data_IF_739437151066
#
_entry.id   IF_739437151066
#
_cell.length_a   1.000
_cell.length_b   1.000
_cell.length_c   1.000
_cell.angle_alpha   90.00
_cell.angle_beta   90.00
_cell.angle_gamma   90.00
#
_symmetry.space_group_name_H-M   'P 1'
#
loop_
_entity.id
_entity.type
_entity.pdbx_description
1 polymer ?
#
# COMPACT_ATOMS: atom_id res chain seq x y z
N UNK A 1 -14.28 45.71 -11.96
CA UNK A 1 -13.46 44.40 -10.84
C UNK A 1 -13.96 43.37 -10.52
N UNK A 2 -13.01 42.25 -10.70
CA UNK A 2 -13.47 40.77 -10.79
C UNK A 2 -12.39 40.07 -10.08
N UNK A 3 -12.39 39.62 -8.86
CA UNK A 3 -11.35 39.05 -7.79
C UNK A 3 -10.29 38.46 -8.69
N UNK A 4 -9.08 38.43 -8.09
CA UNK A 4 -7.91 37.93 -7.74
C UNK A 4 -8.05 36.50 -6.43
N UNK A 5 -9.23 36.21 -6.46
CA UNK A 5 -9.95 35.59 -5.06
C UNK A 5 -9.99 33.92 -5.06
N UNK A 6 -9.69 33.37 -6.54
CA UNK A 6 -9.86 32.06 -6.97
C UNK A 6 -8.87 30.98 -6.43
N UNK A 7 -7.27 31.88 -6.91
CA UNK A 7 -6.41 30.78 -6.57
C UNK A 7 -6.26 30.29 -4.65
N UNK A 8 -6.90 31.33 -3.91
CA UNK A 8 -6.30 30.56 -2.53
C UNK A 8 -7.31 29.33 -2.48
N UNK A 9 -8.71 29.38 -2.40
CA UNK A 9 -9.34 28.22 -2.51
C UNK A 9 -9.34 26.72 -3.31
N UNK A 10 -8.37 26.81 -4.55
CA UNK A 10 -7.94 26.11 -5.19
C UNK A 10 -6.68 25.44 -4.45
N UNK A 11 -5.66 26.33 -3.87
CA UNK A 11 -4.51 25.94 -3.47
C UNK A 11 -4.43 25.24 -2.14
N UNK A 12 -5.84 25.88 -1.24
CA UNK A 12 -6.36 25.09 -0.01
C UNK A 12 -6.90 23.49 0.06
N UNK A 13 -7.93 23.37 -1.70
CA UNK A 13 -7.97 22.36 -1.81
C UNK A 13 -7.05 21.00 -2.16
N UNK A 14 -5.72 21.48 -3.14
CA UNK A 14 -4.92 20.14 -2.96
C UNK A 14 -4.17 19.98 -2.39
N UNK A 15 -4.03 21.25 -1.10
CA UNK A 15 -3.25 21.15 0.30
C UNK A 15 -3.85 20.54 1.07
N UNK A 16 -5.29 20.22 1.40
CA UNK A 16 -6.76 19.39 1.96
C UNK A 16 -6.42 17.97 1.45
N UNK A 17 -6.27 17.94 0.00
CA UNK A 17 -6.00 16.36 -0.28
C UNK A 17 -4.85 15.97 -0.47
N UNK A 18 -3.69 16.16 -0.25
CA UNK A 18 -2.77 15.82 0.48
C UNK A 18 -2.47 15.41 1.88
N UNK A 19 -2.88 16.29 2.20
CA UNK A 19 -3.10 15.51 3.91
C UNK A 19 -4.11 14.99 4.62
N UNK A 20 -5.32 14.96 3.24
CA UNK A 20 -6.17 13.83 3.50
C UNK A 20 -5.42 12.49 2.91
N UNK A 21 -5.03 12.60 1.91
CA UNK A 21 -4.13 11.35 1.59
C UNK A 21 -3.19 10.62 2.26
N UNK A 22 -2.01 11.59 2.62
CA UNK A 22 -1.16 11.32 3.95
C UNK A 22 -1.84 10.59 5.03
N UNK A 23 -2.96 10.85 5.61
CA UNK A 23 -4.01 10.40 6.58
C UNK A 23 -4.43 9.01 6.28
N UNK A 24 -4.23 8.15 4.91
CA UNK A 24 -4.49 6.89 5.40
C UNK A 24 -3.38 6.44 4.75
N UNK A 25 -2.19 7.04 4.76
CA UNK A 25 -0.79 6.80 4.83
C UNK A 25 -0.16 5.79 6.37
N UNK A 26 -0.57 6.94 6.91
CA UNK A 26 -0.31 7.23 8.41
C UNK A 26 -0.99 5.72 9.08
N UNK A 27 -1.87 5.47 8.83
CA UNK A 27 -2.50 4.63 9.49
C UNK A 27 -1.97 2.97 10.15
N UNK A 28 -1.88 2.64 11.50
CA UNK A 28 -1.61 1.29 11.82
C UNK A 28 -2.08 0.62 11.11
N UNK A 29 -1.40 -0.71 10.01
CA UNK A 29 -1.89 -1.42 9.81
C UNK A 29 -2.61 -2.91 11.07
N UNK A 30 -3.47 -3.25 11.10
CA UNK A 30 -4.37 -4.20 12.16
C UNK A 30 -4.64 -5.10 11.60
N UNK A 31 -4.05 -6.37 12.15
CA UNK A 31 -4.12 -7.65 11.82
C UNK A 31 -5.13 -8.38 12.62
N UNK A 32 -5.84 -9.24 12.49
CA UNK A 32 -6.78 -10.35 13.26
C UNK A 32 -6.03 -11.53 13.25
N UNK A 33 -5.61 -11.96 14.66
CA UNK A 33 -5.05 -13.17 14.91
C UNK A 33 -5.68 -14.26 15.16
N UNK A 34 -6.32 -15.21 14.64
CA UNK A 34 -7.24 -16.20 15.34
C UNK A 34 -6.56 -17.38 15.95
N UNK A 35 -6.46 -17.88 17.10
CA UNK A 35 -5.91 -18.35 17.94
C UNK A 35 -7.25 -19.12 19.15
N UNK A 36 -6.63 -20.42 19.31
CA UNK A 36 -7.17 -21.31 20.32
C UNK A 36 -6.59 -22.93 20.98
N UNK A 37 -7.41 -23.38 21.16
CA UNK A 37 -8.27 -22.55 22.66
C UNK A 37 -7.69 -22.10 23.74
N UNK A 38 -8.60 -21.15 24.49
CA UNK A 38 -7.92 -20.03 25.58
C UNK A 38 -7.37 -21.16 26.73
N UNK A 39 -5.92 -20.36 27.27
CA UNK A 39 -5.65 -20.62 28.07
C UNK A 39 -4.04 -21.21 27.56
N UNK A 40 -4.03 -21.58 26.37
CA UNK A 40 -3.18 -22.22 25.71
C UNK A 40 -2.19 -21.64 25.73
N UNK A 41 -0.97 -22.01 25.22
CA UNK A 41 0.52 -21.68 25.57
C UNK A 41 0.81 -20.52 23.87
N UNK A 42 0.11 -21.13 22.76
CA UNK A 42 -0.12 -20.22 22.16
C UNK A 42 -0.91 -18.98 21.98
N UNK A 43 -2.12 -19.20 22.43
CA UNK A 43 -2.32 -18.19 22.65
C UNK A 43 -2.01 -16.81 24.11
N UNK A 44 -1.35 -17.30 24.49
CA UNK A 44 0.19 -16.59 25.69
C UNK A 44 0.87 -16.17 24.57
N UNK A 45 1.36 -17.07 23.89
CA UNK A 45 2.15 -16.61 22.97
C UNK A 45 2.24 -14.91 21.96
N UNK A 46 1.14 -15.77 21.02
CA UNK A 46 0.02 -14.61 20.62
C UNK A 46 -0.13 -13.32 21.26
N UNK A 47 -0.74 -13.82 22.17
CA UNK A 47 -0.72 -12.31 23.35
C UNK A 47 0.48 -11.33 23.42
N UNK A 48 1.40 -11.74 24.19
CA UNK A 48 2.54 -10.88 24.61
C UNK A 48 3.40 -10.52 23.26
N UNK A 49 3.24 -11.33 22.17
CA UNK A 49 3.50 -10.78 20.62
C UNK A 49 2.74 -9.16 20.44
N UNK A 50 1.27 -8.87 21.26
CA UNK A 50 0.50 -8.45 20.28
C UNK A 50 0.65 -7.38 21.43
N UNK A 51 0.83 -7.36 23.00
CA UNK A 51 1.50 -6.24 23.75
C UNK A 51 2.55 -5.63 23.24
N UNK A 52 3.82 -6.84 23.03
CA UNK A 52 5.28 -6.05 22.95
C UNK A 52 4.64 -5.04 21.38
N UNK A 53 4.19 -5.53 20.28
CA UNK A 53 3.96 -4.68 19.04
C UNK A 53 2.95 -3.25 19.29
N UNK A 54 2.14 -3.45 20.21
CA UNK A 54 1.28 -2.27 20.74
C UNK A 54 2.53 -1.30 21.22
N UNK A 55 3.30 -1.76 22.22
CA UNK A 55 4.44 -0.62 22.82
C UNK A 55 5.55 -0.19 22.06
N UNK A 56 5.39 -1.15 20.69
CA UNK A 56 6.78 -0.39 19.51
C UNK A 56 6.18 1.41 19.02
N UNK A 57 6.78 2.15 19.37
CA UNK A 57 6.52 3.52 18.93
C UNK A 57 6.65 3.47 17.44
N UNK A 58 6.91 2.83 16.46
CA UNK A 58 6.85 2.48 15.28
C UNK A 58 5.43 2.02 15.00
N UNK A 59 4.37 2.78 14.88
CA UNK A 59 3.02 2.15 14.48
C UNK A 59 2.17 2.08 13.19
N UNK A 60 3.55 0.69 12.72
CA UNK A 60 2.96 0.50 11.57
C UNK A 60 1.88 -1.10 11.87
N UNK A 61 2.17 -1.74 12.81
CA UNK A 61 1.43 -2.97 12.86
C UNK A 61 1.07 -2.94 14.22
N UNK A 62 -0.27 -3.32 14.44
CA UNK A 62 -1.19 -3.79 15.42
C UNK A 62 -1.78 -5.15 15.34
N UNK A 63 -1.89 -6.31 16.33
CA UNK A 63 -2.53 -7.51 16.51
C UNK A 63 -3.62 -7.50 16.95
N UNK A 64 -4.74 -7.62 16.82
CA UNK A 64 -6.14 -8.36 17.65
C UNK A 64 -6.51 -9.58 17.40
N UNK A 65 -6.65 -10.26 18.43
CA UNK A 65 -6.86 -11.47 18.77
C UNK A 65 -8.53 -11.80 18.48
N UNK A 66 -8.27 -12.76 17.56
CA UNK A 66 -9.74 -13.37 17.55
C UNK A 66 -9.39 -14.87 18.26
N UNK A 67 -10.19 -15.56 19.40
CA UNK A 67 -10.51 -16.25 20.08
C UNK A 67 -11.43 -17.42 19.78
N UNK A 68 -10.68 -18.61 19.84
CA UNK A 68 -11.14 -19.91 18.98
C UNK A 68 -11.70 -21.20 20.05
N UNK A 69 -12.43 -22.11 19.92
CA UNK A 69 -11.87 -23.07 20.46
C UNK A 69 -10.96 -24.44 20.00
N UNK A 70 -10.53 -24.43 19.27
CA UNK A 70 -9.21 -25.05 19.12
C UNK A 70 -8.41 -24.47 17.66
N UNK A 71 -7.12 -24.83 17.34
CA UNK A 71 -6.52 -24.84 15.84
C UNK A 71 -7.37 -24.75 14.61
N UNK A 72 -8.61 -26.20 14.63
CA UNK A 72 -9.75 -25.94 13.27
C UNK A 72 -10.07 -25.06 13.13
N UNK A 73 -10.94 -24.50 14.32
CA UNK A 73 -11.68 -23.29 14.41
C UNK A 73 -10.98 -22.16 13.95
N UNK A 74 -9.46 -21.83 14.69
CA UNK A 74 -8.33 -20.96 13.97
C UNK A 74 -8.38 -21.31 12.54
N UNK A 75 -8.10 -22.22 11.67
CA UNK A 75 -8.20 -21.82 10.25
C UNK A 75 -9.27 -22.02 9.77
N UNK A 76 -10.51 -22.22 10.38
CA UNK A 76 -12.29 -21.76 9.88
C UNK A 76 -12.02 -20.40 10.24
N UNK A 77 -11.65 -19.68 10.33
CA UNK A 77 -12.11 -18.29 10.90
C UNK A 77 -11.17 -17.33 9.61
N UNK A 78 -9.65 -17.82 9.16
CA UNK A 78 -9.07 -17.67 8.31
C UNK A 78 -9.82 -17.82 7.01
N UNK A 79 -9.91 -18.85 6.38
CA UNK A 79 -10.92 -19.04 5.21
C UNK A 79 -12.31 -18.59 5.19
N UNK A 80 -12.60 -18.15 6.52
CA UNK A 80 -13.93 -17.27 6.31
C UNK A 80 -13.48 -15.67 6.02
N UNK A 81 -11.98 -15.28 6.32
CA UNK A 81 -11.86 -14.24 5.74
C UNK A 81 -12.35 -12.98 7.21
N UNK A 82 -12.65 -13.78 8.45
CA UNK A 82 -12.79 -13.39 9.66
C UNK A 82 -11.58 -13.02 10.73
N UNK A 83 -10.81 -13.63 10.00
CA UNK A 83 -9.36 -13.52 10.73
C UNK A 83 -8.05 -13.30 9.42
N UNK A 84 -7.02 -12.53 9.65
CA UNK A 84 -5.72 -12.36 8.66
C UNK A 84 -4.72 -13.15 8.74
N UNK A 85 -4.63 -13.43 10.04
CA UNK A 85 -3.46 -14.82 10.26
C UNK A 85 -4.30 -15.54 11.35
N UNK A 86 -3.68 -16.78 11.78
CA UNK A 86 -4.48 -17.95 12.46
C UNK A 86 -3.26 -18.73 12.90
N UNK A 87 -3.55 -19.26 14.22
CA UNK A 87 -2.45 -20.00 14.73
C UNK A 87 -2.76 -21.96 14.17
N UNK A 88 -2.48 -22.65 13.45
CA UNK A 88 -3.51 -24.00 12.63
C UNK A 88 -1.99 -25.02 13.18
N UNK A 89 -2.43 -26.54 13.31
CA UNK A 89 -2.16 -27.49 13.45
C UNK A 89 -2.13 -28.44 12.14
N UNK A 90 -0.69 -28.65 11.77
CA UNK A 90 -0.08 -29.07 10.56
C UNK A 90 -1.31 -30.62 9.92
N UNK A 91 -1.72 -31.37 10.93
CA UNK A 91 -2.60 -32.46 10.51
C UNK A 91 -3.94 -32.78 10.40
N UNK A 92 -4.52 -31.34 10.81
CA UNK A 92 -6.19 -31.40 11.40
C UNK A 92 -6.64 -29.84 10.50
N UNK A 93 -5.72 -29.16 10.34
CA UNK A 93 -6.31 -27.41 10.34
C UNK A 93 -5.53 -26.80 9.56
N UNK A 94 -4.72 -27.30 8.46
CA UNK A 94 -4.21 -26.46 7.03
C UNK A 94 -5.71 -26.04 6.61
N UNK A 95 -5.75 -24.63 6.34
CA UNK A 95 -6.31 -23.78 5.62
C UNK A 95 -6.32 -23.95 4.34
N UNK A 96 -7.22 -23.77 3.59
CA UNK A 96 -7.77 -23.76 2.11
C UNK A 96 -6.69 -22.72 1.59
N UNK A 97 -6.78 -21.39 2.38
CA UNK A 97 -6.38 -20.13 1.78
C UNK A 97 -4.92 -19.98 2.08
N UNK A 98 -4.55 -20.01 3.05
CA UNK A 98 -3.55 -20.30 5.10
C UNK A 98 -2.03 -20.89 3.95
N UNK A 99 -1.25 -19.62 4.16
CA UNK A 99 -0.12 -19.50 3.53
C UNK A 99 0.93 -19.66 5.26
N UNK A 100 1.93 -20.60 5.15
CA UNK A 100 2.59 -20.42 6.47
C UNK A 100 3.70 -19.52 6.57
N UNK A 101 3.43 -18.52 7.86
CA UNK A 101 5.07 -17.58 8.01
C UNK A 101 5.52 -17.83 8.95
N UNK A 102 5.22 -18.92 9.76
CA UNK A 102 6.35 -19.29 10.76
C UNK A 102 6.05 -20.92 11.36
N UNK A 103 6.78 -21.52 11.81
CA UNK A 103 6.46 -22.65 12.28
C UNK A 103 6.50 -22.21 14.38
N UNK A 104 5.38 -22.10 14.94
CA UNK A 104 5.72 -22.10 16.08
C UNK A 104 6.33 -22.82 17.02
N UNK A 105 5.81 -24.14 17.06
CA UNK A 105 6.36 -25.03 17.35
C UNK A 105 6.23 -26.29 16.94
N UNK A 106 7.17 -27.18 17.09
CA UNK A 106 6.97 -28.62 17.11
C UNK A 106 6.41 -29.41 18.40
N UNK A 107 5.66 -30.36 17.95
CA UNK A 107 5.10 -31.56 18.68
C UNK A 107 5.42 -32.56 18.53
N UNK A 108 6.48 -33.50 19.62
CA UNK A 108 6.67 -34.94 19.39
C UNK A 108 5.83 -36.05 19.41
N UNK A 109 4.95 -36.73 18.68
CA UNK A 109 4.27 -37.85 18.99
C UNK A 109 5.27 -38.72 20.41
N UNK A 110 4.89 -38.97 21.75
CA UNK A 110 5.51 -40.23 21.99
C UNK A 110 5.03 -40.98 22.29
N UNK A 111 5.22 -42.52 22.32
CA UNK A 111 4.79 -43.43 23.08
C UNK A 111 5.39 -43.87 24.32
N UNK A 112 4.60 -43.83 25.07
CA UNK A 112 5.63 -44.46 26.88
C UNK A 112 4.58 -45.96 27.11
N UNK A 113 5.55 -46.84 27.69
CA UNK A 113 4.93 -48.03 28.28
C UNK A 113 5.95 -48.18 29.19
N UNK A 114 5.68 -48.48 30.65
CA UNK A 114 5.78 -48.90 31.68
C UNK A 114 6.58 -49.93 31.85
N UNK A 115 7.68 -49.99 32.24
CA UNK A 115 8.53 -51.05 32.27
C UNK A 115 8.09 -52.73 32.07
N UNK A 116 6.95 -52.66 32.81
CA UNK A 116 6.33 -54.43 32.84
C UNK A 116 5.55 -54.50 31.56
N UNK A 117 4.83 -53.70 30.66
CA UNK A 117 4.28 -53.62 29.71
C UNK A 117 4.96 -54.40 28.40
N UNK A 118 4.47 -55.13 27.21
CA UNK A 118 4.91 -56.32 26.62
C UNK A 118 5.37 -55.33 24.96
N UNK A 119 4.89 -53.49 25.34
CA UNK A 119 4.54 -52.92 24.13
C UNK A 119 6.07 -52.74 24.08
N UNK A 120 6.72 -52.70 22.99
CA UNK A 120 8.17 -52.51 22.71
C UNK A 120 8.24 -51.48 21.19
N UNK A 121 7.33 -51.84 20.23
CA UNK A 121 6.98 -51.26 18.70
C UNK A 121 5.44 -50.68 18.48
N UNK A 122 5.17 -50.08 17.59
CA UNK A 122 3.89 -49.52 17.28
C UNK A 122 2.78 -50.62 17.08
N UNK A 123 3.33 -51.57 16.21
CA UNK A 123 2.81 -52.78 15.84
C UNK A 123 2.46 -53.46 17.28
N UNK A 124 2.71 -53.96 18.57
CA UNK A 124 2.75 -54.28 19.63
C UNK A 124 0.81 -53.95 20.35
N UNK A 125 0.80 -52.55 20.03
CA UNK A 125 -0.45 -51.90 20.32
C UNK A 125 -1.73 -52.77 20.44
N UNK A 126 -1.58 -53.73 19.10
CA UNK A 126 -2.66 -54.70 18.72
C UNK A 126 -3.21 -55.30 19.87
N UNK A 127 -4.62 -55.07 20.67
CA UNK A 127 -5.32 -55.65 21.78
C UNK A 127 -5.08 -54.79 22.75
N UNK A 128 -4.12 -53.87 22.89
CA UNK A 128 -3.43 -53.20 23.90
C UNK A 128 -4.00 -51.83 24.23
N UNK A 129 -4.25 -51.34 25.62
CA UNK A 129 -4.93 -49.93 25.77
C UNK A 129 -4.13 -48.98 26.11
N UNK A 130 -4.49 -48.06 25.11
CA UNK A 130 -3.89 -46.85 25.17
C UNK A 130 -4.08 -45.70 25.72
N UNK A 131 -3.36 -45.27 26.81
CA UNK A 131 -3.77 -44.15 27.31
C UNK A 131 -3.24 -42.73 26.70
N UNK A 132 -4.41 -42.22 26.57
CA UNK A 132 -4.11 -40.84 25.52
C UNK A 132 -3.96 -39.77 26.15
N UNK A 133 -2.92 -38.73 26.83
CA UNK A 133 -3.26 -37.73 26.85
C UNK A 133 -3.91 -36.65 26.13
N UNK A 134 -4.63 -35.87 27.25
CA UNK A 134 -5.63 -34.80 26.42
C UNK A 134 -6.12 -35.21 24.76
N UNK A 135 -6.88 -36.46 25.41
CA UNK A 135 -7.80 -37.14 24.22
C UNK A 135 -8.77 -36.38 23.38
N UNK A 136 -7.93 -35.39 22.97
CA UNK A 136 -8.37 -34.29 21.99
C UNK A 136 -9.02 -35.16 20.64
N UNK A 137 -10.39 -34.73 19.71
CA UNK A 137 -10.32 -35.59 18.66
C UNK A 137 -9.25 -35.67 17.53
N UNK A 138 -8.66 -34.39 17.41
CA UNK A 138 -7.00 -34.19 16.75
C UNK A 138 -5.83 -35.55 17.25
N UNK A 139 -5.86 -35.55 18.08
CA UNK A 139 -4.95 -36.61 18.92
C UNK A 139 -5.65 -37.92 18.62
N UNK A 140 -6.20 -38.46 18.60
CA UNK A 140 -7.57 -39.58 18.01
C UNK A 140 -7.17 -39.59 16.76
N UNK A 141 -7.18 -38.81 15.56
CA UNK A 141 -7.04 -38.73 14.22
C UNK A 141 -5.65 -38.80 13.85
N UNK A 142 -4.88 -38.37 14.67
CA UNK A 142 -3.08 -38.40 14.44
C UNK A 142 -2.71 -39.51 15.07
N UNK A 143 -3.47 -40.65 16.17
CA UNK A 143 -3.81 -42.22 16.10
C UNK A 143 -3.78 -43.08 15.21
N UNK A 144 -4.87 -43.13 14.70
CA UNK A 144 -5.46 -43.59 13.13
C UNK A 144 -4.69 -43.43 12.31
N UNK A 145 -4.09 -42.08 11.95
CA UNK A 145 -3.32 -41.96 10.65
C UNK A 145 -1.83 -42.87 11.01
N UNK A 146 -1.38 -43.06 12.01
CA UNK A 146 -0.17 -43.77 12.40
C UNK A 146 -0.51 -45.34 12.52
N UNK A 147 -1.40 -45.47 12.93
CA UNK A 147 -1.58 -47.34 13.03
C UNK A 147 -1.68 -47.56 11.71
N UNK A 148 -2.79 -46.67 10.86
CA UNK A 148 -3.04 -47.31 9.41
C UNK A 148 -1.96 -47.45 8.83
N UNK A 149 -0.59 -46.75 8.90
CA UNK A 149 0.63 -46.53 8.34
C UNK A 149 1.23 -48.22 8.21
N UNK A 150 1.31 -48.50 9.55
CA UNK A 150 1.29 -49.95 10.12
C UNK A 150 0.32 -51.28 9.97
N UNK A 151 -0.62 -50.65 9.10
CA UNK A 151 -1.74 -51.49 8.79
C UNK A 151 -2.75 -52.35 10.28
N UNK A 152 -2.74 -51.26 11.15
CA UNK A 152 -3.66 -52.23 12.44
C UNK A 152 -4.60 -50.71 12.07
N UNK A 153 -5.94 -51.36 12.30
CA UNK A 153 -6.99 -50.63 13.00
C UNK A 153 -7.07 -50.06 13.37
N UNK A 154 -7.87 -48.68 13.82
CA UNK A 154 -8.08 -47.72 15.02
C UNK A 154 -8.68 -48.57 16.35
N UNK A 155 -9.63 -49.62 16.10
CA UNK A 155 -10.39 -50.45 16.63
C UNK A 155 -9.97 -51.39 17.94
N UNK A 156 -8.39 -51.57 17.06
CA UNK A 156 -8.07 -52.76 17.37
C UNK A 156 -7.20 -51.76 18.67
N UNK A 157 -7.09 -50.93 19.22
CA UNK A 157 -6.18 -50.17 20.34
C UNK A 157 -7.19 -49.64 20.96
N UNK A 158 -7.37 -50.32 22.61
CA UNK A 158 -8.71 -49.55 23.33
C UNK A 158 -8.00 -48.12 24.18
N UNK A 159 -8.66 -47.17 22.94
CA UNK A 159 -7.91 -45.81 23.75
C UNK A 159 -8.75 -45.32 24.88
N UNK A 160 -7.94 -45.09 25.85
CA UNK A 160 -8.35 -44.61 27.33
C UNK A 160 -7.92 -43.40 27.63
N UNK A 161 -9.23 -42.23 27.24
CA UNK A 161 -8.71 -40.75 27.91
C UNK A 161 -7.96 -40.38 28.85
N UNK A 162 -6.87 -40.20 28.93
CA UNK A 162 -5.70 -39.82 30.27
C UNK A 162 -5.94 -38.00 30.56
N UNK A 163 -6.25 -37.79 32.17
CA UNK A 163 -5.99 -36.60 32.63
C UNK A 163 -4.24 -36.37 33.16
N UNK A 164 -3.47 -35.41 32.74
CA UNK A 164 -2.08 -35.63 33.15
C UNK A 164 -1.68 -35.63 34.76
N UNK A 165 -2.36 -35.83 34.90
CA UNK A 165 -2.61 -36.10 36.91
C UNK A 165 -2.69 -37.55 37.26
N UNK A 166 -3.77 -38.38 36.10
CA UNK A 166 -4.03 -39.89 36.30
C UNK A 166 -3.40 -41.00 35.85
N UNK A 167 -2.24 -40.20 35.02
CA UNK A 167 -1.52 -40.96 34.55
C UNK A 167 -0.45 -42.43 35.31
N UNK A 168 0.31 -41.93 36.35
CA UNK A 168 0.68 -42.31 37.59
C UNK A 168 -0.36 -43.56 38.16
N UNK A 169 -1.35 -43.25 38.38
CA UNK A 169 -2.64 -43.99 39.11
C UNK A 169 -2.95 -45.15 37.88
N UNK A 170 -3.16 -44.74 36.51
CA UNK A 170 -3.60 -45.31 35.07
C UNK A 170 -2.28 -46.46 34.92
N UNK A 171 -0.85 -46.25 35.44
CA UNK A 171 -0.04 -47.10 35.24
C UNK A 171 -0.17 -48.21 36.24
N UNK A 172 -0.14 -47.92 37.86
CA UNK A 172 -0.27 -48.81 38.69
C UNK A 172 -1.87 -49.53 38.94
N UNK A 173 -2.73 -49.17 38.66
CA UNK A 173 -3.86 -49.91 38.80
C UNK A 173 -3.83 -50.79 37.26
N UNK A 174 -2.69 -50.72 36.18
CA UNK A 174 -2.51 -51.59 35.22
C UNK A 174 -4.06 -51.08 34.21
N UNK A 175 -3.97 -50.20 34.30
CA UNK A 175 -5.79 -49.69 33.03
C UNK A 175 -5.11 -49.34 31.67
N UNK A 176 -4.04 -49.04 31.62
CA UNK A 176 -3.25 -48.89 30.49
C UNK A 176 -1.99 -50.07 30.04
N UNK A 177 -1.56 -49.99 29.04
CA UNK A 177 -0.33 -50.58 28.87
C UNK A 177 0.75 -50.18 27.71
N UNK A 178 0.19 -48.59 26.99
CA UNK A 178 0.98 -47.54 26.53
C UNK A 178 0.39 -46.74 27.17
N UNK A 179 1.16 -44.95 27.14
CA UNK A 179 0.35 -43.85 26.64
C UNK A 179 1.34 -43.11 25.97
N UNK A 180 0.55 -42.44 24.91
CA UNK A 180 0.51 -41.60 23.88
C UNK A 180 0.71 -40.13 23.93
N UNK A 181 1.76 -39.07 24.27
CA UNK A 181 1.84 -37.97 24.37
C UNK A 181 1.98 -36.95 23.39
N UNK A 182 1.45 -35.70 22.61
CA UNK A 182 1.62 -34.94 21.99
C UNK A 182 2.10 -33.91 21.96
N UNK A 183 3.27 -33.44 22.49
CA UNK A 183 3.95 -32.29 22.90
C UNK A 183 5.24 -31.52 22.64
N UNK A 184 5.56 -30.36 23.11
CA UNK A 184 7.15 -30.51 22.83
C UNK A 184 8.13 -31.27 23.22
N UNK A 185 9.06 -31.35 22.98
CA UNK A 185 9.83 -32.66 23.03
C UNK A 185 10.79 -32.08 24.16
N UNK A 186 10.92 -30.60 24.47
CA UNK A 186 11.80 -29.94 25.14
C UNK A 186 11.08 -29.73 26.37
N UNK A 187 9.87 -29.71 26.49
CA UNK A 187 9.00 -29.20 27.37
C UNK A 187 8.68 -29.53 28.74
N UNK A 188 8.45 -29.05 29.46
CA UNK A 188 7.96 -29.29 31.37
C UNK A 188 7.23 -30.43 31.24
N UNK A 189 6.22 -30.55 30.35
CA UNK A 189 4.78 -31.42 30.55
C UNK A 189 5.49 -32.69 30.46
N UNK A 190 5.96 -32.75 29.30
CA UNK A 190 6.47 -34.15 28.58
C UNK A 190 7.72 -34.52 29.55
N UNK A 191 8.49 -34.23 30.64
CA UNK A 191 9.22 -34.77 31.16
C UNK A 191 8.63 -34.60 32.46
N UNK A 192 7.52 -34.55 32.87
CA UNK A 192 6.86 -34.60 33.95
C UNK A 192 5.89 -36.13 33.82
N UNK A 193 5.31 -36.07 32.71
CA UNK A 193 4.80 -37.53 32.46
C UNK A 193 5.57 -38.64 32.41
N UNK A 194 7.09 -38.42 31.70
CA UNK A 194 8.08 -39.67 31.88
C UNK A 194 8.35 -40.14 33.19
N UNK A 195 8.50 -38.93 34.12
CA UNK A 195 8.55 -39.11 35.67
C UNK A 195 7.60 -40.21 36.50
N UNK A 196 6.55 -39.56 35.96
CA UNK A 196 5.24 -40.10 36.66
C UNK A 196 5.25 -41.64 36.21
N UNK A 197 5.64 -41.88 34.89
CA UNK A 197 5.65 -43.27 34.31
C UNK A 197 6.53 -44.19 34.70
N UNK A 198 7.91 -43.23 35.19
CA UNK A 198 9.13 -43.98 35.65
C UNK A 198 8.99 -44.10 37.09
N UNK A 199 8.25 -43.30 37.95
CA UNK A 199 7.69 -43.69 39.06
C UNK A 199 7.01 -44.60 39.06
N UNK A 200 5.31 -44.77 38.93
CA UNK A 200 4.49 -46.18 38.78
C UNK A 200 5.38 -47.14 38.29
N UNK A 201 6.01 -47.03 37.20
CA UNK A 201 6.31 -48.71 36.60
C UNK A 201 7.76 -49.19 37.41
N UNK A 202 7.88 -48.62 38.27
CA UNK A 202 9.33 -49.34 39.34
C UNK A 202 10.38 -49.66 38.67
N UNK A 203 10.46 -48.89 37.48
CA UNK A 203 11.86 -49.06 36.44
C UNK A 203 11.21 -48.09 35.43
N UNK A 204 12.43 -48.43 34.50
CA UNK A 204 12.61 -47.19 33.21
C UNK A 204 11.15 -47.73 32.19
N UNK A 205 11.04 -46.41 31.78
CA UNK A 205 9.73 -46.86 31.26
C UNK A 205 10.12 -46.97 29.72
N UNK A 206 10.26 -47.57 28.87
CA UNK A 206 9.77 -48.02 27.58
C UNK A 206 9.59 -46.93 26.37
N UNK A 207 10.78 -46.22 25.47
CA UNK A 207 10.15 -45.39 24.88
C UNK A 207 10.20 -46.24 23.24
N UNK A 208 8.95 -45.90 22.72
CA UNK A 208 8.53 -46.77 21.67
C UNK A 208 8.64 -45.60 20.47
N UNK A 209 9.00 -46.50 19.46
CA UNK A 209 10.03 -46.06 17.85
C UNK A 209 8.62 -45.66 16.81
N UNK A 210 9.06 -44.91 16.42
CA UNK A 210 8.40 -44.89 14.80
C UNK A 210 9.54 -44.46 14.06
N UNK A 211 9.85 -46.07 13.52
CA UNK A 211 11.06 -46.19 13.05
C UNK A 211 10.99 -45.47 11.82
N UNK A 212 9.63 -45.62 10.82
CA UNK A 212 8.65 -45.14 9.45
C UNK A 212 8.60 -44.05 9.62
N UNK A 213 8.94 -42.69 10.73
CA UNK A 213 8.89 -41.50 10.52
C UNK A 213 9.30 -40.74 9.56
N UNK A 214 10.29 -41.13 8.98
CA UNK A 214 10.60 -40.42 8.02
C UNK A 214 10.03 -40.94 6.62
N UNK A 215 9.44 -41.93 6.18
CA UNK A 215 8.57 -42.52 5.07
C UNK A 215 7.79 -41.84 5.81
N UNK A 216 6.91 -41.79 6.51
CA UNK A 216 5.47 -41.23 6.69
C UNK A 216 5.31 -39.48 6.37
N UNK A 217 6.71 -38.86 6.84
CA UNK A 217 6.64 -37.86 6.85
C UNK A 217 6.32 -37.12 5.11
N UNK A 218 7.38 -37.87 3.85
CA UNK A 218 7.56 -38.26 2.77
C UNK A 218 6.18 -38.35 2.08
N UNK A 219 5.60 -39.51 2.39
CA UNK A 219 4.10 -39.29 1.80
C UNK A 219 3.10 -38.22 2.26
N UNK A 220 2.85 -38.59 3.36
CA UNK A 220 2.10 -36.81 4.08
C UNK A 220 2.83 -35.71 4.71
N UNK A 221 2.86 -34.93 3.96
CA UNK A 221 3.88 -33.84 4.42
C UNK A 221 3.31 -32.64 5.56
N UNK A 222 2.17 -33.15 5.83
CA UNK A 222 1.48 -32.60 7.18
C UNK A 222 2.26 -33.37 8.78
N UNK A 223 3.05 -34.24 8.60
CA UNK A 223 3.88 -35.24 9.29
C UNK A 223 5.22 -34.38 9.35
N UNK A 224 6.08 -34.28 10.20
CA UNK A 224 7.87 -34.51 10.11
C UNK A 224 8.27 -35.69 10.88
N UNK A 225 9.45 -35.78 10.66
CA UNK A 225 10.47 -36.83 11.23
C UNK A 225 10.70 -36.23 12.25
N UNK A 226 11.02 -36.48 13.36
CA UNK A 226 11.66 -36.22 14.64
C UNK A 226 12.47 -36.83 15.81
N UNK A 227 14.16 -36.47 15.69
CA UNK A 227 14.88 -37.71 16.35
C UNK A 227 14.97 -36.87 17.94
N UNK A 228 14.28 -37.78 19.17
CA UNK A 228 14.81 -37.44 20.28
C UNK A 228 15.74 -37.56 20.85
N UNK A 229 16.70 -36.71 20.70
CA UNK A 229 18.05 -37.10 21.81
C UNK A 229 18.26 -38.00 22.98
N UNK A 230 19.40 -38.69 23.25
CA UNK A 230 19.43 -39.18 24.90
C UNK A 230 19.56 -38.65 25.82
N UNK A 231 18.81 -38.50 26.74
CA UNK A 231 18.77 -37.87 28.15
C UNK A 231 17.93 -36.77 27.96
N UNK A 232 17.41 -36.64 26.91
CA UNK A 232 16.20 -35.39 26.65
C UNK A 232 15.54 -35.14 28.07
N UNK A 233 14.73 -36.03 28.52
CA UNK A 233 13.90 -36.00 29.65
C UNK A 233 14.43 -36.13 31.51
N UNK A 234 16.19 -35.92 31.29
CA UNK A 234 17.19 -36.18 32.61
C UNK A 234 16.53 -37.39 32.85
N UNK A 235 17.65 -37.54 34.44
CA UNK A 235 17.69 -38.97 35.27
C UNK A 235 18.84 -39.76 35.19
N UNK A 236 19.12 -40.33 36.04
CA UNK A 236 20.13 -41.03 36.12
C UNK A 236 19.63 -42.45 36.24
N UNK A 237 19.83 -43.51 35.63
CA UNK A 237 20.38 -43.27 34.13
C UNK A 237 19.37 -42.03 33.24
N UNK A 238 20.33 -41.44 32.33
CA UNK A 238 19.44 -40.84 31.57
C UNK A 238 18.57 -41.74 30.43
N UNK A 239 17.20 -40.41 30.32
CA UNK A 239 16.17 -41.18 29.81
C UNK A 239 16.05 -39.99 28.64
N UNK A 240 15.63 -40.50 27.40
CA UNK A 240 15.86 -42.07 26.63
C UNK A 240 17.62 -42.02 26.96
N UNK A 241 17.54 -43.62 26.69
CA UNK A 241 18.58 -44.35 27.17
C UNK A 241 19.58 -44.08 25.37
N UNK A 242 19.03 -43.65 24.48
CA UNK A 242 19.81 -43.97 23.11
C UNK A 242 18.48 -43.06 22.65
N UNK A 243 19.01 -42.07 21.52
CA UNK A 243 18.53 -41.82 20.51
C UNK A 243 17.03 -42.53 19.75
N UNK A 244 15.76 -42.01 19.46
CA UNK A 244 15.14 -42.59 18.28
C UNK A 244 14.23 -41.39 17.59
N UNK A 245 14.03 -42.20 16.32
CA UNK A 245 13.15 -41.59 16.07
C UNK A 245 11.12 -41.36 16.19
N UNK A 246 10.54 -40.58 15.85
CA UNK A 246 9.41 -39.99 16.04
C UNK A 246 8.70 -39.05 14.90
N UNK A 247 7.06 -39.73 14.79
CA UNK A 247 6.75 -38.70 14.14
C UNK A 247 6.46 -37.40 14.87
N UNK A 248 6.32 -36.09 14.41
CA UNK A 248 5.60 -35.06 14.91
C UNK A 248 4.88 -33.86 13.82
N UNK A 249 4.24 -33.41 14.34
CA UNK A 249 3.18 -32.39 13.99
C UNK A 249 3.91 -30.76 14.19
N UNK A 250 3.44 -29.83 13.36
CA UNK A 250 4.19 -28.46 13.55
C UNK A 250 2.38 -27.82 14.07
N UNK A 251 3.23 -26.49 14.99
CA UNK A 251 1.75 -25.68 15.01
C UNK A 251 2.78 -24.66 14.24
N UNK A 252 1.97 -23.94 13.34
CA UNK A 252 2.09 -22.72 12.02
C UNK A 252 1.49 -21.42 12.25
N UNK A 253 1.94 -20.62 12.89
CA UNK A 253 1.38 -19.26 12.50
C UNK A 253 1.20 -18.88 10.65
N UNK A 254 -0.07 -18.93 9.98
CA UNK A 254 -0.57 -18.72 8.60
C UNK A 254 -1.30 -17.64 8.44
N UNK A 255 -0.87 -17.09 7.08
CA UNK A 255 -1.57 -15.82 6.49
C UNK A 255 -2.33 -16.19 5.47
N UNK A 256 -3.56 -15.44 5.08
CA UNK A 256 -4.29 -15.15 4.26
C UNK A 256 -3.49 -15.22 3.07
N UNK A 257 -3.91 -16.07 2.08
CA UNK A 257 -3.19 -15.54 0.87
C UNK A 257 -3.66 -14.10 0.13
N UNK A 258 -4.72 -14.00 0.14
CA UNK A 258 -5.13 -12.47 0.31
C UNK A 258 -4.46 -11.47 0.66
N UNK A 259 -3.45 -11.10 1.94
CA UNK A 259 -3.00 -10.47 2.40
C UNK A 259 -1.76 -10.18 1.91
N UNK A 260 -1.24 -8.87 1.79
CA UNK A 260 -0.42 -8.39 0.90
C UNK A 260 1.01 -8.50 1.44
N UNK A 261 1.87 -8.99 0.50
CA UNK A 261 3.76 -9.85 0.67
C UNK A 261 3.92 -9.09 1.49
N UNK A 262 4.34 -7.74 1.72
CA UNK A 262 4.88 -6.38 2.77
C UNK A 262 4.48 -6.82 3.95
N UNK A 263 3.02 -6.58 4.09
CA UNK A 263 2.50 -6.74 5.27
C UNK A 263 3.02 -7.82 6.49
N UNK A 264 3.06 -9.25 5.16
CA UNK A 264 3.64 -10.52 5.85
C UNK A 264 5.03 -10.27 5.74
N UNK A 265 5.47 -9.64 5.24
CA UNK A 265 7.31 -9.52 5.26
C UNK A 265 7.39 -8.66 6.83
N UNK A 266 7.05 -7.81 6.31
CA UNK A 266 7.41 -6.59 8.00
C UNK A 266 6.36 -7.43 9.64
N UNK A 267 5.82 -8.22 9.39
CA UNK A 267 4.90 -8.86 10.55
C UNK A 267 6.37 -10.16 10.69
N UNK A 268 6.89 -10.72 10.03
CA UNK A 268 7.23 -11.92 9.61
C UNK A 268 8.71 -11.30 10.64
N UNK A 269 9.52 -10.52 9.93
CA UNK A 269 10.56 -9.65 10.37
C UNK A 269 10.34 -9.01 12.34
N UNK A 270 9.16 -8.70 12.50
CA UNK A 270 9.27 -8.60 13.60
C UNK A 270 9.18 -9.79 14.57
N UNK A 271 8.23 -10.36 14.41
CA UNK A 271 8.42 -11.59 14.96
C UNK A 271 9.77 -12.14 15.34
N UNK A 272 10.72 -12.68 14.66
CA UNK A 272 11.66 -12.69 14.93
C UNK A 272 12.58 -12.00 15.23
N UNK A 273 12.65 -10.66 15.37
CA UNK A 273 13.40 -9.85 15.79
C UNK A 273 12.67 -9.24 17.47
N UNK A 274 11.56 -9.32 17.87
CA UNK A 274 10.48 -9.88 19.33
C UNK A 274 11.03 -11.34 19.98
N UNK A 275 11.48 -12.62 19.16
CA UNK A 275 11.96 -13.70 19.70
C UNK A 275 12.40 -13.53 20.88
N UNK A 276 13.31 -12.64 21.45
CA UNK A 276 14.28 -12.76 22.30
C UNK A 276 13.05 -12.14 23.40
N UNK A 277 12.60 -11.27 22.84
CA UNK A 277 12.01 -9.93 24.32
C UNK A 277 11.09 -11.28 24.79
N UNK A 278 10.25 -11.84 23.84
CA UNK A 278 9.12 -12.66 23.93
C UNK A 278 9.10 -14.00 25.20
N UNK A 279 10.47 -14.13 24.98
CA UNK A 279 10.51 -15.49 25.68
C UNK A 279 10.65 -15.68 27.15
N UNK A 280 10.64 -14.35 27.75
CA UNK A 280 9.81 -14.41 29.18
C UNK A 280 8.77 -14.53 29.85
N UNK A 281 8.02 -14.33 28.92
CA UNK A 281 5.96 -14.53 28.71
C UNK A 281 5.73 -14.95 28.30
N UNK A 282 6.44 -16.21 27.61
CA UNK A 282 6.43 -17.43 26.80
C UNK A 282 7.60 -18.51 26.29
N UNK A 283 7.96 -19.53 27.17
CA UNK A 283 8.62 -20.67 26.69
C UNK A 283 8.06 -20.90 25.34
N UNK A 284 7.27 -20.86 24.49
CA UNK A 284 7.14 -20.97 23.17
C UNK A 284 8.10 -20.41 22.05
N UNK A 285 8.26 -18.90 22.36
CA UNK A 285 8.70 -18.29 21.98
C UNK A 285 10.42 -18.63 20.95
N UNK A 286 11.39 -19.14 22.53
CA UNK A 286 12.32 -20.12 21.87
C UNK A 286 12.13 -21.05 20.96
N UNK A 287 11.18 -21.27 20.33
CA UNK A 287 10.76 -22.46 19.44
C UNK A 287 10.40 -21.99 18.31
N UNK A 288 10.17 -20.53 18.22
CA UNK A 288 9.64 -20.11 16.69
C UNK A 288 10.98 -20.12 15.98
N UNK A 289 10.70 -20.85 14.77
CA UNK A 289 11.85 -21.01 13.06
C UNK A 289 10.97 -20.74 12.11
N UNK A 290 12.04 -20.86 11.22
CA UNK A 290 11.70 -20.64 9.99
C UNK A 290 10.81 -21.77 9.17
N UNK A 291 9.75 -21.51 8.44
CA UNK A 291 9.07 -23.20 7.75
C UNK A 291 10.69 -23.61 6.60
N UNK A 292 10.89 -24.80 6.69
CA UNK A 292 11.69 -25.46 5.62
C UNK A 292 11.14 -25.00 4.11
N UNK A 293 11.97 -24.30 3.41
CA UNK A 293 11.47 -23.66 2.00
C UNK A 293 12.30 -24.49 1.31
N UNK A 294 13.01 -25.31 1.58
CA UNK A 294 14.07 -26.38 0.71
C UNK A 294 13.48 -27.23 -0.26
N UNK A 295 12.65 -28.24 1.02
CA UNK A 295 11.71 -29.09 1.15
C UNK A 295 10.91 -29.20 0.12
N UNK A 296 10.54 -29.83 -1.28
CA UNK A 296 9.64 -29.51 -2.27
C UNK A 296 8.41 -30.24 -1.74
N UNK A 297 8.14 -30.91 -0.77
CA UNK A 297 6.91 -31.81 0.27
C UNK A 297 6.38 -30.80 1.18
N UNK A 298 7.57 -29.87 1.12
CA UNK A 298 6.92 -28.93 2.41
C UNK A 298 5.66 -28.22 2.11
N UNK A 299 4.83 -27.64 3.29
CA UNK A 299 3.64 -26.97 3.20
C UNK A 299 3.86 -25.76 2.72
N UNK A 300 3.13 -25.49 2.10
CA UNK A 300 3.08 -23.51 1.10
C UNK A 300 3.65 -22.49 2.27
N UNK A 301 4.80 -21.67 1.98
CA UNK A 301 5.15 -20.75 2.46
C UNK A 301 4.53 -19.41 1.80
N UNK A 302 4.13 -18.41 2.67
CA UNK A 302 3.88 -17.10 1.88
C UNK A 302 5.00 -16.32 1.09
N UNK A 303 4.48 -15.99 0.21
CA UNK A 303 5.48 -15.09 -0.38
C UNK A 303 6.08 -13.85 0.23
N UNK A 304 5.59 -13.32 0.66
CA UNK A 304 5.95 -12.18 2.02
C UNK A 304 6.92 -13.01 3.00
N UNK A 305 6.94 -13.83 3.68
CA UNK A 305 7.73 -14.60 4.55
C UNK A 305 8.94 -15.08 3.73
N UNK A 306 8.27 -15.66 2.69
CA UNK A 306 9.53 -16.29 2.06
C UNK A 306 10.32 -15.05 1.39
N UNK A 307 9.99 -13.75 1.00
CA UNK A 307 11.05 -12.69 0.96
C UNK A 307 12.00 -12.72 1.93
N UNK A 308 11.13 -12.39 3.57
CA UNK A 308 12.36 -12.04 4.39
C UNK A 308 13.39 -13.16 4.78
N UNK A 309 12.67 -14.75 4.39
CA UNK A 309 13.98 -15.27 4.71
C UNK A 309 14.70 -15.44 3.37
N UNK A 310 14.79 -15.17 2.27
CA UNK A 310 15.42 -15.36 1.47
C UNK A 310 16.44 -13.91 1.28
N UNK A 311 16.26 -12.60 1.84
CA UNK A 311 16.70 -11.57 1.94
C UNK A 311 16.13 -10.79 0.34
N UNK A 312 15.18 -10.94 -0.02
CA UNK A 312 14.84 -10.40 -1.24
C UNK A 312 13.65 -9.24 -0.57
N UNK A 313 13.48 -8.68 0.23
CA UNK A 313 12.46 -8.10 0.83
C UNK A 313 12.66 -6.55 -0.50
N UNK A 314 11.65 -6.53 -0.91
CA UNK A 314 11.87 -5.02 -1.41
C UNK A 314 11.78 -4.05 -0.69
N UNK A 315 12.81 -3.36 -1.57
CA UNK A 315 13.16 -2.09 -0.30
C UNK A 315 11.57 -0.53 -0.66
N UNK A 316 11.58 0.12 0.14
CA UNK A 316 10.88 1.74 -0.14
C UNK A 316 10.38 2.00 -1.27
N UNK A 317 11.59 2.12 -1.61
CA UNK A 317 11.79 2.31 -3.02
C UNK A 317 11.44 1.72 -4.28
N UNK A 318 11.68 0.57 -3.98
CA UNK A 318 11.27 -0.68 -4.95
C UNK A 318 9.70 -0.46 -5.51
N UNK A 319 9.27 -0.42 -4.00
CA UNK A 319 7.71 -0.82 -4.10
C UNK A 319 6.66 0.81 -4.67
N UNK A 320 7.51 1.95 -4.00
CA UNK A 320 6.67 3.11 -4.49
C UNK A 320 7.33 3.42 -5.87
N UNK A 321 8.06 2.87 -6.22
CA UNK A 321 8.70 3.93 -7.55
C UNK A 321 7.73 4.26 -8.52
N UNK A 322 6.77 3.15 -8.79
CA UNK A 322 5.34 3.98 -10.16
C UNK A 322 4.47 4.82 -9.15
N UNK A 323 4.10 5.38 -7.43
CA UNK A 323 3.40 6.24 -7.31
C UNK A 323 4.13 7.22 -6.94
N UNK A 324 5.60 7.04 -7.10
CA UNK A 324 6.75 8.37 -6.84
C UNK A 324 6.91 9.08 -8.49
N UNK A 325 6.87 8.21 -8.90
CA UNK A 325 6.82 8.81 -10.79
C UNK A 325 5.47 9.24 -10.67
N UNK A 326 4.18 8.28 -10.49
CA UNK A 326 3.21 9.13 -11.07
C UNK A 326 2.57 10.64 -9.86
N UNK A 327 3.22 10.72 -8.93
CA UNK A 327 3.06 11.88 -8.09
C UNK A 327 3.81 12.80 -8.64
N UNK A 328 5.23 12.58 -8.97
CA UNK A 328 6.16 13.73 -9.81
C UNK A 328 5.48 14.01 -10.95
N UNK A 329 4.98 12.63 -11.80
CA UNK A 329 4.34 13.22 -12.85
C UNK A 329 2.83 14.51 -12.82
N UNK A 330 1.84 14.26 -11.17
CA UNK A 330 1.39 15.16 -10.71
C UNK A 330 1.46 16.37 -11.11
N UNK A 331 2.86 16.53 -9.76
CA UNK A 331 3.22 17.69 -9.35
C UNK A 331 3.36 18.48 -10.75
N UNK A 332 4.37 17.68 -11.84
CA UNK A 332 4.32 18.55 -12.76
C UNK A 332 3.09 19.21 -13.81
N UNK A 333 2.51 18.10 -13.79
CA UNK A 333 1.29 18.94 -14.77
C UNK A 333 0.28 19.62 -14.03
N UNK A 334 0.30 19.85 -12.35
CA UNK A 334 -0.03 20.87 -11.88
C UNK A 334 0.77 22.31 -12.34
N UNK A 335 2.09 22.38 -11.97
CA UNK A 335 2.98 23.31 -11.65
C UNK A 335 2.39 23.86 -13.50
N UNK A 336 2.28 22.84 -14.91
CA UNK A 336 1.98 22.98 -15.90
C UNK A 336 0.89 23.79 -15.92
N UNK A 337 -0.01 22.73 -15.55
CA UNK A 337 -1.63 24.09 -15.57
C UNK A 337 -1.16 25.41 -15.02
N UNK A 338 -0.95 26.04 -13.69
CA UNK A 338 -0.61 26.66 -12.89
C UNK A 338 -0.18 27.91 -14.13
N UNK A 339 1.35 27.24 -15.07
CA UNK A 339 1.58 28.65 -15.65
C UNK A 339 0.87 28.63 -17.07
N UNK A 340 -0.29 27.37 -17.42
CA UNK A 340 -0.55 28.03 -18.08
C UNK A 340 -2.11 29.06 -18.19
N UNK A 341 -2.38 29.04 -16.88
CA UNK A 341 -3.67 29.41 -16.51
C UNK A 341 -3.03 31.19 -15.99
N UNK A 342 -1.29 31.11 -15.64
CA UNK A 342 -0.97 32.73 -15.70
C UNK A 342 -0.82 33.37 -16.95
N UNK A 343 -0.25 32.41 -17.94
CA UNK A 343 0.05 32.45 -19.47
C UNK A 343 -1.08 33.32 -20.01
N UNK A 344 -2.64 32.46 -19.74
CA UNK A 344 -3.51 32.68 -20.62
C UNK A 344 -3.77 34.15 -19.94
N UNK A 345 -4.42 33.93 -18.80
CA UNK A 345 -4.83 35.50 -17.62
C UNK A 345 -3.78 36.40 -18.55
N UNK A 346 -2.93 36.78 -18.16
CA UNK A 346 -2.13 37.77 -18.84
C UNK A 346 -2.35 37.99 -20.53
N UNK A 347 -2.42 36.83 -21.17
CA UNK A 347 -3.14 36.82 -22.74
C UNK A 347 -4.24 37.99 -22.72
N UNK A 348 -5.28 37.40 -22.11
CA UNK A 348 -6.41 38.72 -21.94
C UNK A 348 -6.14 39.61 -21.62
N UNK A 349 -5.17 39.81 -20.68
CA UNK A 349 -4.91 41.19 -20.52
C UNK A 349 -4.55 42.13 -21.53
N UNK A 350 -3.55 41.70 -22.29
CA UNK A 350 -2.71 42.46 -23.47
C UNK A 350 -3.96 42.16 -24.61
N UNK A 351 -4.90 41.39 -24.43
CA UNK A 351 -5.88 41.61 -25.79
C UNK A 351 -6.15 43.20 -25.80
N UNK A 352 -6.51 43.73 -24.14
CA UNK A 352 -7.19 45.31 -24.49
C UNK A 352 -6.22 46.65 -25.02
N UNK A 353 -5.18 45.94 -25.14
CA UNK A 353 -3.98 47.22 -25.18
C UNK A 353 -3.58 47.10 -26.62
N UNK A 354 -4.25 45.94 -27.75
CA UNK A 354 -4.35 46.12 -29.06
C UNK A 354 -5.49 46.70 -29.48
N UNK A 355 -6.90 46.13 -28.89
CA UNK A 355 -7.78 47.40 -28.93
C UNK A 355 -7.65 48.97 -28.90
N UNK A 356 -6.88 49.14 -28.40
CA UNK A 356 -6.47 50.81 -28.06
C UNK A 356 -5.50 51.12 -29.14
N UNK A 357 -4.84 50.59 -29.71
CA UNK A 357 -3.96 50.56 -30.97
C UNK A 357 -4.42 50.72 -32.19
N UNK A 358 -5.45 49.52 -32.59
CA UNK A 358 -6.29 50.11 -33.76
C UNK A 358 -7.51 50.73 -33.68
N UNK A 359 -8.02 51.29 -32.43
CA UNK A 359 -8.66 52.56 -32.24
C UNK A 359 -7.30 53.72 -33.09
N UNK A 360 -6.75 54.28 -32.14
CA UNK A 360 -5.22 54.97 -32.47
C UNK A 360 -5.01 54.98 -34.48
N UNK A 361 -5.03 53.27 -34.74
CA UNK A 361 -4.72 53.30 -36.61
C UNK A 361 -5.57 54.12 -37.40
N UNK A 362 -6.91 53.49 -36.90
CA UNK A 362 -8.46 54.78 -37.23
C UNK A 362 -8.20 56.01 -37.21
N UNK A 363 -7.62 56.72 -36.29
CA UNK A 363 -7.63 58.39 -35.86
C UNK A 363 -7.02 58.69 -36.55
N UNK A 364 -5.68 58.21 -36.76
CA UNK A 364 -4.53 58.47 -37.78
C UNK A 364 -5.09 58.82 -39.40
N UNK A 365 -5.80 57.51 -39.76
CA UNK A 365 -5.88 57.63 -41.45
C UNK A 365 -7.38 58.67 -41.46
N UNK A 366 -8.25 58.76 -40.53
CA UNK A 366 -9.09 59.82 -40.35
C UNK A 366 -8.63 61.36 -40.33
N UNK A 367 -7.60 61.39 -39.15
CA UNK A 367 -6.73 62.92 -39.42
C UNK A 367 -6.57 63.36 -40.71
N UNK A 368 -5.69 61.75 -41.77
CA UNK A 368 -4.78 62.41 -42.80
C UNK A 368 -6.05 63.04 -44.13
N UNK A 369 -6.76 61.70 -43.99
CA UNK A 369 -7.50 62.50 -44.87
C UNK A 369 -9.12 63.45 -44.93
N UNK A 370 -8.81 64.34 -43.28
CA UNK A 370 -9.43 65.38 -43.01
C UNK A 370 -9.47 66.68 -44.35
N UNK A 371 -10.40 67.27 -44.85
CA UNK A 371 -10.79 67.92 -45.36
C UNK A 371 -11.03 69.71 -45.03
N UNK A 372 -11.72 69.60 -43.78
CA UNK A 372 -11.79 70.50 -43.17
C UNK A 372 -10.84 70.71 -41.58
N UNK A 373 -10.97 72.25 -40.87
CA UNK A 373 -10.79 72.09 -39.65
C UNK A 373 -11.43 70.99 -38.44
N UNK A 374 -12.94 71.06 -38.39
CA UNK A 374 -13.91 70.78 -37.35
C UNK A 374 -13.23 69.14 -37.77
N UNK A 375 -13.36 68.62 -38.79
CA UNK A 375 -12.74 66.90 -38.52
C UNK A 375 -11.23 66.86 -38.11
N UNK A 376 -10.59 67.58 -38.31
CA UNK A 376 -9.23 67.66 -37.40
C UNK A 376 -9.49 68.08 -35.96
N UNK A 377 -10.06 68.78 -35.28
CA UNK A 377 -10.54 69.09 -34.06
C UNK A 377 -11.50 67.58 -33.33
N UNK A 378 -12.38 67.09 -33.67
CA UNK A 378 -12.66 65.89 -34.01
C UNK A 378 -11.59 64.47 -33.26
N UNK A 379 -10.52 64.58 -34.26
CA UNK A 379 -9.37 63.68 -33.87
C UNK A 379 -8.87 63.57 -33.09
N UNK A 380 -8.56 65.15 -32.85
CA UNK A 380 -7.72 65.94 -31.58
C UNK A 380 -8.44 65.49 -29.95
N UNK A 381 -9.87 65.60 -30.25
CA UNK A 381 -10.58 65.47 -28.94
C UNK A 381 -11.04 63.74 -28.77
N UNK A 382 -10.72 62.46 -29.68
CA UNK A 382 -10.73 61.32 -30.02
C UNK A 382 -9.47 60.79 -29.03
N UNK A 383 -8.88 61.53 -29.45
CA UNK A 383 -6.94 61.18 -29.08
C UNK A 383 -6.91 61.42 -27.41
N UNK A 384 -7.37 62.58 -26.83
CA UNK A 384 -7.47 62.85 -25.86
C UNK A 384 -8.54 61.81 -24.52
N UNK A 385 -9.75 61.84 -25.52
CA UNK A 385 -10.51 60.60 -24.60
C UNK A 385 -9.82 59.64 -24.43
N UNK A 386 -9.10 59.13 -25.39
CA UNK A 386 -8.31 57.67 -26.04
C UNK A 386 -7.24 58.04 -24.68
N UNK A 387 -6.40 58.89 -24.50
CA UNK A 387 -5.19 58.97 -23.35
C UNK A 387 -5.57 59.47 -22.01
N UNK A 388 -7.17 59.67 -21.46
CA UNK A 388 -7.65 59.55 -19.94
C UNK A 388 -8.33 58.13 -20.06
N UNK A 389 -8.67 57.58 -21.01
CA UNK A 389 -9.25 55.94 -20.72
C UNK A 389 -7.79 55.06 -20.48
N UNK A 390 -6.68 55.31 -21.38
CA UNK A 390 -5.60 54.76 -21.22
C UNK A 390 -4.90 55.04 -19.70
N UNK A 391 -5.01 56.21 -19.36
CA UNK A 391 -4.44 56.30 -18.00
C UNK A 391 -5.52 55.73 -16.84
N UNK A 392 -6.76 55.46 -16.90
CA UNK A 392 -7.49 54.63 -16.00
C UNK A 392 -6.69 53.46 -16.28
N UNK A 393 -7.12 52.84 -17.05
CA UNK A 393 -6.31 51.50 -17.48
C UNK A 393 -5.15 50.80 -17.12
N UNK A 394 -3.92 51.85 -17.34
CA UNK A 394 -2.71 51.78 -16.45
C UNK A 394 -2.67 52.17 -15.35
N UNK A 395 -3.22 53.15 -14.02
CA UNK A 395 -3.55 52.90 -12.83
C UNK A 395 -4.62 51.68 -12.41
N UNK A 396 -5.46 50.97 -12.99
CA UNK A 396 -6.23 50.22 -12.63
C UNK A 396 -4.87 48.33 -12.79
N UNK A 397 -3.76 48.48 -12.89
CA UNK A 397 -3.47 47.86 -13.52
C UNK A 397 -3.55 46.93 -14.49
N UNK A 398 -3.94 47.12 -15.67
CA UNK A 398 -4.39 46.42 -16.82
C UNK A 398 -3.57 46.56 -18.03
N UNK A 399 -2.15 47.98 -18.01
CA UNK A 399 -1.65 48.08 -18.98
C UNK A 399 -0.38 47.65 -18.12
N UNK A 400 0.99 47.02 -18.24
CA UNK A 400 2.32 47.14 -18.59
C UNK A 400 3.03 48.47 -19.03
N UNK A 401 4.39 48.68 -18.25
CA UNK A 401 4.60 49.37 -18.40
C UNK A 401 4.92 49.49 -19.77
N UNK A 402 5.95 48.45 -20.80
CA UNK A 402 6.04 48.35 -22.23
C UNK A 402 4.64 49.00 -23.30
N UNK A 403 3.34 48.14 -23.11
CA UNK A 403 2.22 48.49 -23.00
C UNK A 403 1.75 49.98 -23.19
N UNK A 404 2.35 50.43 -21.75
CA UNK A 404 1.83 52.03 -22.00
C UNK A 404 2.68 53.10 -22.31
N UNK A 405 4.21 52.56 -22.65
CA UNK A 405 5.14 53.11 -23.57
C UNK A 405 4.77 53.09 -25.37
N UNK A 406 3.84 51.85 -25.81
CA UNK A 406 3.56 52.10 -26.62
C UNK A 406 2.48 52.66 -26.78
N UNK A 407 1.77 52.69 -26.38
CA UNK A 407 0.20 53.37 -26.81
C UNK A 407 1.01 55.42 -26.46
N UNK A 408 1.57 55.22 -25.70
CA UNK A 408 1.86 56.93 -25.49
C UNK A 408 2.85 57.15 -27.00
N UNK A 409 3.57 56.49 -27.46
CA UNK A 409 4.63 56.82 -28.63
C UNK A 409 3.32 56.66 -30.03
N UNK A 410 2.52 55.94 -29.73
CA UNK A 410 1.54 55.66 -31.08
C UNK A 410 0.58 57.40 -30.89
N UNK A 411 0.16 57.47 -29.87
CA UNK A 411 -0.15 59.01 -29.30
C UNK A 411 0.26 60.24 -29.73
N UNK A 412 1.40 60.19 -29.28
CA UNK A 412 2.66 61.38 -30.01
C UNK A 412 2.65 61.42 -31.28
N UNK A 413 2.69 60.16 -32.26
CA UNK A 413 2.65 60.22 -33.59
C UNK A 413 1.41 60.69 -34.48
N UNK A 414 0.00 60.21 -33.71
CA UNK A 414 -1.11 60.29 -34.26
C UNK A 414 -0.92 61.96 -33.79
N UNK A 415 -0.70 62.92 -32.76
CA UNK A 415 -0.75 64.02 -32.55
C UNK A 415 -0.01 65.13 -33.50
N UNK A 416 1.07 64.38 -33.83
CA UNK A 416 2.30 65.34 -35.17
C UNK A 416 1.57 64.95 -36.41
N UNK A 417 1.10 64.03 -37.13
CA UNK A 417 0.10 63.91 -37.62
C UNK A 417 -0.94 64.76 -37.86
N UNK A 418 -1.80 64.89 -37.27
CA UNK A 418 -3.05 65.89 -36.87
C UNK A 418 -2.23 67.09 -37.13
N UNK A 419 -1.26 67.73 -36.80
CA UNK A 419 -0.69 68.94 -36.40
C UNK A 419 0.08 69.04 -37.92
N UNK A 420 0.79 68.21 -38.59
CA UNK A 420 1.29 68.76 -40.04
C UNK A 420 -0.11 68.95 -40.83
N UNK A 421 -0.92 67.87 -40.50
CA UNK A 421 -2.36 68.25 -41.60
C UNK A 421 -3.18 69.44 -41.64
N UNK A 422 -2.90 70.05 -40.09
CA UNK A 422 -3.86 70.95 -39.87
C UNK A 422 -2.86 72.47 -41.13
N UNK A 423 -1.53 72.31 -41.28
CA UNK A 423 -0.16 73.22 -41.17
C UNK A 423 -0.96 72.76 -43.27
N UNK A 424 -0.57 71.95 -43.42
CA UNK A 424 -1.32 71.60 -44.74
C UNK A 424 -2.52 72.14 -45.33
N UNK A 425 -3.54 72.19 -44.55
CA UNK A 425 -4.91 72.55 -45.06
C UNK A 425 -4.76 74.13 -44.87
N UNK A 426 -4.01 74.97 -43.93
CA UNK A 426 -4.35 76.22 -43.95
C UNK A 426 -3.36 77.14 -45.12
N UNK A 427 -2.25 75.96 -45.02
CA UNK A 427 -1.37 76.81 -46.51
C UNK A 427 -2.38 76.54 -47.78
N UNK A 428 -3.21 75.58 -48.13
CA UNK A 428 -4.13 75.62 -48.83
C UNK A 428 -5.44 76.20 -49.05
N UNK A 429 -5.84 76.61 -47.23
CA UNK A 429 -6.69 78.24 -47.48
C UNK A 429 -6.05 79.07 -48.13
N UNK A 430 -4.91 79.22 -47.68
CA UNK A 430 -4.43 80.61 -47.95
C UNK A 430 -3.81 80.68 -49.63
N UNK A 431 -3.44 79.59 -50.43
CA UNK A 431 -3.11 79.07 -51.52
C UNK A 431 -4.46 79.57 -52.56
N UNK A 432 -6.05 79.15 -51.98
CA UNK A 432 -7.12 79.28 -52.62
C UNK A 432 -7.31 80.96 -52.69
N UNK A 433 -7.45 81.39 -51.53
CA UNK A 433 -7.63 82.59 -51.31
C UNK A 433 -6.55 83.74 -52.29
N UNK A 434 -4.87 83.52 -52.44
CA UNK A 434 -4.67 84.20 -53.37
C UNK A 434 -5.05 83.81 -55.02
N UNK A 435 -5.53 82.75 -55.68
CA UNK A 435 -5.72 82.59 -56.63
C UNK A 435 -7.51 83.19 -56.67
N UNK A 436 -8.46 83.16 -55.89
CA UNK A 436 -9.62 84.19 -56.18
C UNK A 436 -9.64 85.52 -56.12
N UNK A 437 -7.97 86.46 -55.87
CA UNK A 437 -7.90 87.72 -55.63
C UNK A 437 -6.89 88.29 -57.26
N UNK A 438 -6.53 87.40 -58.26
CA UNK A 438 -5.47 87.32 -59.45
C UNK A 438 -6.96 87.63 -60.45
N UNK A 439 -8.26 87.32 -60.87
CA UNK A 439 -8.84 87.92 -61.38
C UNK A 439 -9.58 88.89 -61.46
N UNK A 440 -9.75 89.55 -63.19
CA UNK A 440 -10.36 90.46 -63.54
C UNK A 440 -9.27 92.02 -64.17
N UNK A 441 -9.35 93.05 -65.32
CA UNK A 441 -10.05 92.74 -66.29
C UNK A 441 -9.58 92.80 -67.53
N UNK A 442 -10.20 92.64 -68.81
CA UNK A 442 -10.42 93.55 -69.92
C UNK A 442 -10.14 93.03 -71.55
N UNK A 443 -11.32 93.37 -71.67
CA UNK A 443 -11.75 93.59 -73.01
C UNK A 443 -11.63 93.03 -74.57
N UNK A 444 -12.07 93.32 -75.44
CA UNK A 444 -12.50 92.97 -76.78
C UNK A 444 -11.60 92.11 -78.16
N UNK A 445 -12.96 91.35 -78.62
CA UNK A 445 -13.10 90.72 -79.82
C UNK A 445 -12.89 91.84 -81.08
N UNK A 446 -12.01 91.58 -82.27
CA UNK A 446 -12.46 92.37 -83.37
C UNK A 446 -12.76 91.16 -84.83
N UNK A 447 -13.31 90.90 -85.09
CA UNK A 447 -13.70 90.24 -86.88
C UNK A 447 -13.04 89.14 -86.86
N UNK A 448 -13.91 87.74 -87.39
CA UNK A 448 -13.35 86.46 -88.45
C UNK A 448 -13.43 87.15 -89.91
N UNK A 449 -12.34 86.47 -90.62
CA UNK A 449 -12.97 86.19 -92.12
C UNK A 449 -12.62 84.76 -93.08
N UNK A 450 -12.86 84.22 -93.46
CA UNK A 450 -14.24 83.27 -93.39
C UNK A 450 -13.95 81.80 -94.38
N UNK A 451 -15.04 80.77 -94.04
CA UNK A 451 -15.42 80.36 -95.28
C UNK A 451 -16.57 79.55 -95.18
N UNK A 452 -17.34 79.52 -95.54
CA UNK A 452 -18.83 78.86 -95.99
C UNK A 452 -18.39 77.17 -96.84
N UNK A 453 -19.06 76.76 -96.26
CA UNK A 453 -20.01 75.48 -96.95
C UNK A 453 -20.49 74.31 -96.06
N UNK A 454 -21.56 74.08 -95.44
CA UNK A 454 -22.39 73.48 -95.58
C UNK A 454 -22.60 72.07 -95.80
N UNK A 455 -22.63 71.03 -95.41
CA UNK A 455 -23.74 69.92 -94.97
C UNK A 455 -24.57 69.59 -94.27
N UNK A 456 -25.92 69.89 -93.76
CA UNK A 456 -26.77 68.97 -92.28
C UNK A 456 -27.06 67.94 -93.42
N UNK A 457 -27.39 66.99 -92.43
CA UNK A 457 -28.17 65.69 -92.32
C UNK A 457 -28.62 64.86 -93.38
N UNK A 458 -29.23 63.56 -93.49
CA UNK A 458 -28.58 62.42 -92.00
C UNK A 458 -27.23 62.01 -92.02
#
# INVERSE_FOLDING_TARGET
MRSPFLWVPAAALAAGLVVWGLRFVVQPTVLRVAVGPEGSADVRLISELASQLAHDENHGLRLTLVKTSDAKASAAELDAGTADLAVVRSDVSMSETGLTVAVLHRNAVVFLAPHASSVRKITDLDKKRLGILRATPENAHLLGDLLAEYGLEPSAVTQVPLAPDAVAAAIADKRVDAVMVVAPPSGNFLRSVVTQIAGASRGEPVFVDVKEAEAIAQRKPVYESHEIVNGLFGGNPPRPKQSFNTMAITYRLVASRSLEDYVVSDFTRRLFTLRMALSPGSALADRIEKPDTDNETALPVHPGAEAYFDGNEKSFLDRYDDWFYLGAMGISGLVSGLAALIASARAWIRRGTLSSIDELIHIQINAREAKDEAALDEAEAAVTSLSISTLRHARDGRIDDSGLAALSLAMDECRQTIADRRVRLASQSDHRATISSIEVPRLARREPAPRLSFRRSP
#
